data_IF_924078994168
#
_entry.id   IF_924078994168
#
_cell.length_a   1.000
_cell.length_b   1.000
_cell.length_c   1.000
_cell.angle_alpha   90.00
_cell.angle_beta   90.00
_cell.angle_gamma   90.00
#
_symmetry.space_group_name_H-M   'P 1'
#
loop_
_entity.id
_entity.type
_entity.pdbx_description
1 polymer ?
#
# COMPACT_ATOMS: atom_id res chain seq x y z
N UNK A 1 9.82 -9.36 28.33
CA UNK A 1 9.68 -8.32 27.49
C UNK A 1 8.40 -8.20 26.52
N UNK A 2 7.60 -7.41 26.26
CA UNK A 2 6.73 -6.81 25.59
C UNK A 2 7.06 -7.41 24.12
N UNK A 3 6.65 -7.89 23.36
CA UNK A 3 7.31 -7.99 22.13
C UNK A 3 6.76 -6.71 21.23
N UNK A 4 7.77 -6.13 21.04
CA UNK A 4 7.66 -5.13 19.56
C UNK A 4 6.58 -5.78 18.39
N UNK A 5 5.48 -4.72 18.30
CA UNK A 5 5.11 -5.02 16.96
C UNK A 5 4.74 -3.86 16.13
N UNK A 6 4.02 -4.15 14.56
CA UNK A 6 4.22 -2.55 14.23
C UNK A 6 2.56 -2.42 14.13
N UNK A 7 2.33 -1.23 14.02
CA UNK A 7 0.33 -0.75 14.13
C UNK A 7 0.57 -0.16 12.77
N UNK A 8 -0.52 -0.41 11.84
CA UNK A 8 -0.95 0.39 10.46
C UNK A 8 -2.47 0.87 10.76
N UNK A 9 -2.28 2.22 11.43
CA UNK A 9 -3.81 3.00 11.61
C UNK A 9 -3.85 3.95 9.82
N UNK A 10 -5.28 3.43 9.40
CA UNK A 10 -5.55 4.08 8.65
C UNK A 10 -6.51 4.85 8.98
N UNK A 11 -6.41 5.88 7.97
CA UNK A 11 -8.15 6.75 8.09
C UNK A 11 -8.31 6.92 6.05
N UNK A 12 -9.71 6.43 6.49
CA UNK A 12 -9.84 6.89 4.45
C UNK A 12 -10.70 8.14 4.67
N UNK A 13 -10.70 8.51 3.42
CA UNK A 13 -11.46 9.91 2.98
C UNK A 13 -11.80 9.96 1.47
N UNK A 14 -12.94 10.46 1.22
CA UNK A 14 -13.70 10.58 0.09
C UNK A 14 -14.77 11.82 0.52
N UNK A 15 -14.64 12.61 -0.19
CA UNK A 15 -15.95 14.03 0.24
C UNK A 15 -17.57 13.63 -0.01
N UNK A 16 -17.39 12.97 -1.61
CA UNK A 16 -18.57 12.12 -2.50
C UNK A 16 -18.97 11.00 -2.15
N UNK A 17 -18.34 10.41 -1.37
CA UNK A 17 -19.14 9.46 -1.34
C UNK A 17 -19.98 9.10 0.31
N UNK A 18 -21.15 8.51 0.82
CA UNK A 18 -21.59 7.76 2.08
C UNK A 18 -20.44 7.71 2.72
N UNK A 19 -20.93 7.73 4.06
CA UNK A 19 -19.82 6.39 5.00
C UNK A 19 -20.11 5.59 4.93
N UNK A 20 -21.49 4.76 4.39
CA UNK A 20 -21.45 3.51 4.66
C UNK A 20 -21.05 2.48 3.74
N UNK A 21 -21.15 3.13 2.52
CA UNK A 21 -20.31 2.71 0.66
C UNK A 21 -18.74 3.06 1.41
N UNK A 22 -18.22 4.03 1.80
CA UNK A 22 -16.78 4.44 2.09
C UNK A 22 -16.27 2.89 3.13
N UNK A 23 -17.31 2.78 4.27
CA UNK A 23 -16.79 1.81 5.24
C UNK A 23 -17.05 0.41 4.46
N UNK A 24 -17.73 0.58 3.30
CA UNK A 24 -17.93 -1.18 2.87
C UNK A 24 -17.15 -1.05 2.08
N UNK A 25 -16.47 0.03 1.03
CA UNK A 25 -15.00 -0.40 0.51
C UNK A 25 -13.88 -0.41 1.03
N UNK A 26 -13.82 0.38 2.13
CA UNK A 26 -12.70 0.17 3.46
C UNK A 26 -12.42 -0.93 4.05
N UNK A 27 -13.15 -2.03 4.41
CA UNK A 27 -13.39 -3.19 5.03
C UNK A 27 -13.06 -3.96 3.95
N UNK A 28 -13.50 -3.91 2.75
CA UNK A 28 -13.29 -5.22 1.40
C UNK A 28 -11.98 -4.99 0.99
N UNK A 29 -11.51 -3.44 1.33
CA UNK A 29 -10.19 -3.52 0.47
C UNK A 29 -9.24 -4.30 1.55
N UNK A 30 -9.40 -3.78 2.99
CA UNK A 30 -8.30 -4.56 4.49
C UNK A 30 -8.80 -6.17 4.41
N UNK A 31 -10.08 -6.80 4.28
CA UNK A 31 -9.86 -7.70 3.80
C UNK A 31 -9.23 -8.93 2.96
N UNK A 32 -9.14 -8.12 1.67
CA UNK A 32 -8.14 -8.55 0.73
C UNK A 32 -6.27 -8.71 0.64
N UNK A 33 -6.46 -7.07 1.40
CA UNK A 33 -5.03 -7.14 2.16
C UNK A 33 -4.18 -7.64 3.71
N UNK A 34 -5.35 -8.37 4.26
CA UNK A 34 -4.94 -8.84 5.19
C UNK A 34 -4.98 -10.69 4.84
N UNK A 35 -5.98 -10.93 3.82
CA UNK A 35 -5.60 -12.19 3.49
C UNK A 35 -3.93 -12.35 2.96
N UNK A 36 -4.16 -10.94 2.24
CA UNK A 36 -2.33 -11.09 1.33
C UNK A 36 -1.30 -11.26 2.41
N UNK A 37 -1.59 -10.59 3.41
CA UNK A 37 -0.13 -10.52 4.46
C UNK A 37 -0.36 -11.40 5.84
N UNK A 38 -1.66 -12.46 5.41
CA UNK A 38 -1.58 -13.45 6.47
C UNK A 38 -0.10 -13.46 7.24
N UNK A 39 0.49 -14.41 6.55
CA UNK A 39 2.47 -14.77 6.98
C UNK A 39 2.18 -13.94 8.49
N UNK A 40 2.44 -12.75 7.90
CA UNK A 40 2.97 -11.71 9.35
C UNK A 40 1.89 -10.87 9.71
N UNK A 41 0.76 -11.27 9.21
CA UNK A 41 -0.13 -10.36 10.20
C UNK A 41 -0.16 -10.75 11.93
N UNK A 42 -0.33 -10.32 12.70
CA UNK A 42 0.00 -10.32 14.23
C UNK A 42 -1.61 -10.83 14.60
N UNK A 43 -2.69 -9.62 14.64
CA UNK A 43 -3.87 -9.92 15.32
C UNK A 43 -4.91 -9.74 14.29
N UNK A 44 -6.08 -9.96 14.19
CA UNK A 44 -7.16 -9.23 12.55
C UNK A 44 -7.14 -7.98 12.92
N UNK A 45 -8.14 -7.40 11.99
CA UNK A 45 -8.13 -5.65 11.78
C UNK A 45 -8.97 -6.03 12.74
N UNK A 46 -9.26 -4.47 13.49
CA UNK A 46 -10.24 -3.69 14.16
C UNK A 46 -10.34 -2.27 13.58
N UNK A 47 -11.77 -2.12 13.40
CA UNK A 47 -12.55 -1.33 13.46
C UNK A 47 -12.16 -0.36 14.72
N UNK A 48 -11.93 1.19 14.40
CA UNK A 48 -12.06 2.20 15.53
C UNK A 48 -13.23 2.73 15.16
N UNK A 49 -13.56 3.13 13.65
CA UNK A 49 -14.76 3.62 13.49
C UNK A 49 -14.89 3.46 11.87
N UNK A 50 -16.44 4.35 11.04
CA UNK A 50 -16.37 4.11 9.72
C UNK A 50 -15.49 3.86 8.68
N UNK A 51 -14.50 4.64 9.26
CA UNK A 51 -13.26 5.62 8.29
C UNK A 51 -12.26 4.80 8.94
N UNK A 52 -12.00 4.22 10.23
CA UNK A 52 -10.39 4.18 10.77
C UNK A 52 -10.56 2.76 11.24
N UNK A 53 -9.22 2.49 10.79
CA UNK A 53 -8.85 1.04 11.21
C UNK A 53 -7.69 0.74 11.93
N UNK A 54 -7.62 0.05 12.39
CA UNK A 54 -6.11 -0.54 12.64
C UNK A 54 -5.72 -2.10 12.28
N UNK A 55 -4.47 -2.20 11.83
CA UNK A 55 -3.70 -3.52 11.34
C UNK A 55 -2.77 -3.74 12.36
N UNK A 56 -2.25 -4.89 12.33
CA UNK A 56 -0.61 -5.39 13.33
C UNK A 56 -0.64 -6.25 12.18
N UNK A 57 1.35 -6.36 12.47
CA UNK A 57 2.06 -6.71 11.64
C UNK A 57 3.39 -7.35 12.72
N UNK A 58 4.04 -8.22 12.48
CA UNK A 58 5.36 -8.46 13.34
C UNK A 58 6.32 -7.49 12.53
N UNK A 59 6.68 -7.19 10.91
CA UNK A 59 7.50 -6.11 10.42
C UNK A 59 6.99 -5.11 10.35
N UNK A 60 7.34 -3.90 10.31
CA UNK A 60 7.25 -2.72 10.00
C UNK A 60 7.24 -2.61 8.73
N UNK A 61 8.08 -3.22 7.43
CA UNK A 61 8.05 -3.08 5.61
C UNK A 61 7.06 -3.94 5.62
N UNK A 62 6.01 -5.46 6.19
CA UNK A 62 4.72 -5.31 5.73
C UNK A 62 3.72 -5.06 5.94
N UNK A 63 3.71 -3.77 7.11
CA UNK A 63 2.76 -2.76 7.31
C UNK A 63 2.97 -1.81 6.32
N UNK A 64 4.06 -1.37 6.17
CA UNK A 64 4.54 -0.50 4.87
C UNK A 64 3.46 -1.17 3.23
N UNK A 65 4.37 -2.21 2.53
CA UNK A 65 3.60 -2.97 1.48
C UNK A 65 1.91 -3.15 1.71
N UNK A 66 1.32 -3.55 3.28
CA UNK A 66 0.14 -3.66 3.04
C UNK A 66 -0.67 -2.31 2.73
N UNK A 67 0.05 -0.70 3.59
CA UNK A 67 -0.78 0.12 2.85
C UNK A 67 -0.56 0.30 1.63
N UNK A 68 0.57 0.02 1.16
CA UNK A 68 0.88 0.43 -0.11
C UNK A 68 0.25 -0.73 -1.41
N UNK A 69 -0.11 -1.67 -1.49
CA UNK A 69 -1.81 -2.70 -1.72
C UNK A 69 -3.06 -2.06 -1.66
N UNK A 70 -3.43 -1.66 -0.15
CA UNK A 70 -4.56 -1.17 -0.23
C UNK A 70 -5.13 0.23 -0.73
N UNK A 71 -4.08 1.26 -0.91
CA UNK A 71 -4.39 2.97 -1.35
C UNK A 71 -4.34 2.47 -2.78
N UNK A 72 -3.80 1.49 -3.85
CA UNK A 72 -4.13 0.91 -4.80
C UNK A 72 -5.10 0.60 -5.22
N UNK A 73 -5.49 -0.86 -4.32
CA UNK A 73 -6.64 -1.22 -4.27
C UNK A 73 -7.86 -0.02 -3.95
N UNK A 74 -8.12 0.91 -3.54
CA UNK A 74 -9.16 1.73 -2.69
C UNK A 74 -9.45 3.17 -3.61
N UNK A 75 -7.88 3.27 -4.61
CA UNK A 75 -8.22 4.39 -5.63
C UNK A 75 -9.30 4.54 -6.77
N UNK A 76 -9.86 5.49 -6.29
CA UNK A 76 -9.58 6.56 -5.98
C UNK A 76 -9.66 7.16 -4.69
N UNK A 77 -10.10 6.45 -3.77
CA UNK A 77 -10.36 6.56 -2.46
C UNK A 77 -8.44 6.83 -1.87
N UNK A 78 -8.60 8.24 -0.89
CA UNK A 78 -7.52 8.59 -0.75
C UNK A 78 -7.74 7.95 1.22
N UNK A 79 -6.24 7.57 1.38
CA UNK A 79 -5.95 6.62 2.38
C UNK A 79 -4.53 7.55 3.18
N UNK A 80 -5.53 8.37 4.08
CA UNK A 80 -4.03 8.59 5.21
C UNK A 80 -4.25 7.32 6.20
N UNK A 81 -2.60 7.54 6.57
CA UNK A 81 -2.49 6.48 7.52
C UNK A 81 -1.18 6.93 8.18
N UNK A 82 -0.42 6.28 9.06
CA UNK A 82 0.45 5.96 9.77
C UNK A 82 1.02 4.65 10.09
N UNK A 83 2.03 4.49 10.41
CA UNK A 83 2.83 3.13 10.62
C UNK A 83 3.51 3.55 11.91
N UNK A 84 3.24 2.43 13.20
CA UNK A 84 3.74 2.51 14.57
C UNK A 84 4.78 1.25 15.02
N UNK A 85 6.15 1.57 15.30
CA UNK A 85 7.08 0.43 15.80
C UNK A 85 7.11 0.47 17.23
N UNK A 86 6.13 -0.41 18.11
CA UNK A 86 6.32 0.21 19.28
C UNK A 86 5.55 -1.49 20.31
N UNK A 87 5.65 -1.43 21.40
CA UNK A 87 4.94 -2.72 22.27
C UNK A 87 3.76 -2.52 22.00
N UNK A 88 3.09 -3.25 22.35
CA UNK A 88 1.81 -3.63 21.95
C UNK A 88 1.46 -4.34 23.55
N UNK A 89 0.38 -3.55 24.24
CA UNK A 89 -0.29 -4.26 25.67
C UNK A 89 -1.02 -4.67 25.34
N UNK A 90 -0.92 -6.02 25.17
CA UNK A 90 -2.61 -6.99 24.74
C UNK A 90 -3.40 -6.77 25.93
N UNK A 91 -2.87 -6.95 27.28
CA UNK A 91 -3.28 -7.07 28.57
C UNK A 91 -4.21 -5.68 28.84
N UNK A 92 -3.53 -4.18 28.64
CA UNK A 92 -4.64 -3.12 28.81
C UNK A 92 -4.97 -2.70 27.66
N UNK A 93 -5.24 -3.51 26.72
CA UNK A 93 -5.70 -3.25 25.39
C UNK A 93 -4.64 -2.49 24.64
N UNK A 94 -5.32 -2.10 23.35
CA UNK A 94 -4.76 -1.54 22.30
C UNK A 94 -4.12 -0.20 22.28
N UNK A 95 -5.67 0.61 22.51
CA UNK A 95 -5.52 2.11 22.98
C UNK A 95 -4.32 2.48 24.11
N UNK A 96 -3.85 1.86 25.08
CA UNK A 96 -3.26 1.98 25.96
C UNK A 96 -1.75 1.70 25.55
N UNK A 97 -1.73 1.05 24.08
CA UNK A 97 -0.05 0.43 23.66
C UNK A 97 0.93 1.93 23.49
N UNK A 98 1.96 1.82 24.08
CA UNK A 98 2.95 2.86 23.27
C UNK A 98 2.27 3.33 21.91
N UNK A 99 2.86 1.97 20.81
CA UNK A 99 2.45 1.51 19.42
C UNK A 99 1.37 2.38 18.62
N UNK A 100 -0.07 2.69 19.58
CA UNK A 100 -1.12 3.25 19.38
C UNK A 100 -0.56 4.54 19.39
N UNK A 101 -0.38 5.00 20.54
CA UNK A 101 0.19 6.63 20.82
C UNK A 101 0.87 7.17 19.42
N UNK A 102 1.72 6.18 19.40
CA UNK A 102 3.09 6.85 17.96
C UNK A 102 2.17 7.00 17.07
N UNK A 103 0.76 5.73 16.76
CA UNK A 103 0.23 5.70 15.38
C UNK A 103 -0.38 7.22 15.43
N UNK A 104 -1.33 7.25 16.41
CA UNK A 104 -2.14 8.35 16.33
C UNK A 104 -1.79 9.87 16.60
N UNK A 105 -0.05 10.13 16.92
CA UNK A 105 0.30 10.72 16.62
C UNK A 105 0.90 11.35 15.12
N UNK A 106 1.16 10.05 14.48
CA UNK A 106 1.79 10.21 13.21
C UNK A 106 0.66 10.17 12.17
N UNK A 107 -0.74 9.80 12.48
CA UNK A 107 -1.80 10.21 11.57
C UNK A 107 -2.19 11.45 11.56
N UNK A 108 -2.19 12.06 12.62
CA UNK A 108 -2.73 13.74 12.89
C UNK A 108 -1.96 14.67 11.98
N UNK A 109 -0.51 14.07 12.20
CA UNK A 109 0.09 14.79 11.21
C UNK A 109 0.38 14.58 9.60
N UNK A 110 0.07 13.23 9.88
CA UNK A 110 -0.17 12.78 8.39
C UNK A 110 -1.51 13.10 7.67
N UNK A 111 -2.76 13.39 8.15
CA UNK A 111 -3.57 14.34 8.24
C UNK A 111 -3.45 15.90 8.00
N UNK A 112 -2.88 16.60 8.89
CA UNK A 112 -2.32 18.06 8.62
C UNK A 112 -1.54 18.22 6.97
N UNK A 113 -1.18 17.09 6.44
CA UNK A 113 0.17 17.53 5.36
C UNK A 113 -1.06 17.23 3.93
N UNK A 114 -1.99 16.54 4.26
CA UNK A 114 -2.82 16.51 3.27
C UNK A 114 -3.51 15.54 2.68
N UNK A 115 -4.12 14.71 1.93
CA UNK A 115 -4.47 13.02 1.42
C UNK A 115 -3.78 12.26 0.85
N UNK A 116 -3.45 10.88 1.61
CA UNK A 116 -2.89 10.12 0.95
C UNK A 116 -1.79 9.84 1.25
N UNK A 117 -1.65 10.81 3.12
CA UNK A 117 -0.34 11.04 3.62
C UNK A 117 -0.01 9.61 4.86
N UNK A 118 1.32 8.67 4.20
CA UNK A 118 1.92 7.85 5.17
C UNK A 118 2.33 8.22 6.23
N UNK A 119 2.69 8.58 7.18
CA UNK A 119 4.24 8.48 8.40
C UNK A 119 4.65 7.57 9.09
N UNK A 120 5.67 7.52 9.33
CA UNK A 120 6.28 6.46 10.50
C UNK A 120 6.61 7.32 12.04
N UNK A 121 6.67 6.39 13.12
CA UNK A 121 6.95 6.70 14.01
C UNK A 121 7.05 5.52 14.83
N UNK A 122 8.27 5.53 15.95
CA UNK A 122 9.31 4.46 16.54
C UNK A 122 9.12 5.06 17.62
N UNK A 123 8.94 6.50 17.86
CA UNK A 123 9.85 7.26 18.79
C UNK A 123 11.22 7.06 18.62
N UNK A 124 11.72 7.24 17.64
CA UNK A 124 13.12 7.29 17.48
C UNK A 124 13.73 8.35 16.76
N UNK A 125 14.75 9.24 16.47
CA UNK A 125 15.35 10.40 16.49
C UNK A 125 15.27 9.85 14.63
N UNK A 126 15.90 9.03 14.00
CA UNK A 126 15.97 7.91 12.55
C UNK A 126 14.81 8.23 12.29
N UNK A 127 13.34 8.22 12.57
CA UNK A 127 12.09 8.18 11.79
C UNK A 127 11.92 9.97 11.03
N UNK A 128 12.51 10.65 11.28
CA UNK A 128 12.77 11.77 10.48
C UNK A 128 13.63 11.19 9.43
N UNK A 129 14.45 10.56 9.08
CA UNK A 129 15.20 9.83 7.90
C UNK A 129 14.08 8.80 7.08
N UNK A 130 13.04 7.89 7.81
CA UNK A 130 12.08 7.29 7.35
C UNK A 130 10.98 8.23 6.61
N UNK A 131 10.35 9.11 7.36
CA UNK A 131 9.69 9.71 6.96
C UNK A 131 10.14 10.84 5.76
N UNK A 132 11.37 11.34 5.42
CA UNK A 132 11.81 11.97 4.46
C UNK A 132 11.44 11.08 3.25
N UNK A 133 12.40 9.83 3.00
CA UNK A 133 11.91 8.67 2.21
C UNK A 133 10.38 8.14 1.88
N UNK A 134 9.53 8.18 2.88
CA UNK A 134 8.24 7.97 2.34
C UNK A 134 7.51 9.18 1.69
N UNK A 135 7.94 10.58 2.38
CA UNK A 135 7.59 11.51 1.53
C UNK A 135 7.97 11.57 0.03
N UNK A 136 9.17 11.42 -0.15
CA UNK A 136 9.71 11.63 -1.64
C UNK A 136 8.57 10.64 -2.41
N UNK A 137 8.41 9.15 -2.04
CA UNK A 137 7.67 8.67 -2.55
C UNK A 137 6.45 8.60 -3.17
N UNK A 138 5.86 9.25 -1.52
CA UNK A 138 4.48 10.02 -2.05
C UNK A 138 4.55 11.06 -3.16
N UNK A 139 5.38 11.75 -3.07
CA UNK A 139 5.18 12.95 -4.01
C UNK A 139 5.37 12.35 -5.82
N UNK A 140 6.29 11.45 -5.74
CA UNK A 140 5.92 10.43 -7.48
C UNK A 140 4.56 10.21 -7.34
N UNK A 141 3.72 9.76 -6.34
CA UNK A 141 2.65 9.44 -6.66
C UNK A 141 1.46 10.26 -7.02
N UNK A 142 1.52 11.23 -6.14
CA UNK A 142 0.74 12.78 -6.34
C UNK A 142 0.96 13.43 -7.60
N UNK A 143 2.24 13.40 -7.74
CA UNK A 143 2.70 13.49 -9.14
C UNK A 143 2.04 12.63 -10.46
N UNK A 144 1.32 12.04 -10.71
CA UNK A 144 0.91 10.80 -11.26
C UNK A 144 -0.31 11.23 -11.49
N UNK A 145 -0.37 10.83 -12.68
CA UNK A 145 -1.89 11.45 -13.42
C UNK A 145 -2.98 10.17 -12.86
N UNK A 146 -4.34 10.83 -13.04
CA UNK A 146 -5.54 9.76 -12.41
C UNK A 146 -5.67 8.32 -13.07
N UNK A 147 -5.08 8.58 -14.49
CA UNK A 147 -5.21 6.96 -15.12
C UNK A 147 -4.00 6.24 -14.54
N UNK A 148 -2.90 7.09 -14.76
CA UNK A 148 -1.37 6.49 -13.95
C UNK A 148 -1.78 5.34 -12.17
N UNK A 149 -2.44 6.48 -12.18
CA UNK A 149 -2.67 5.99 -10.39
C UNK A 149 -3.71 4.01 -10.48
N UNK A 150 -4.38 4.23 -11.18
CA UNK A 150 -5.28 3.42 -12.00
C UNK A 150 -4.34 1.96 -12.31
N UNK A 151 -3.64 2.85 -13.50
CA UNK A 151 -2.63 1.49 -13.70
C UNK A 151 -1.94 0.73 -12.63
N UNK A 152 -1.48 1.36 -11.42
CA UNK A 152 -0.81 1.12 -10.36
C UNK A 152 -1.05 -0.77 -10.45
N UNK A 153 -2.51 -0.38 -9.72
CA UNK A 153 -2.82 -1.95 -9.59
C UNK A 153 -2.70 -2.90 -10.54
N UNK A 154 -2.99 -2.57 -11.80
CA UNK A 154 -2.89 -3.44 -13.32
C UNK A 154 -1.28 -3.84 -13.01
N UNK A 155 -0.30 -2.94 -12.60
CA UNK A 155 1.06 -3.45 -12.53
C UNK A 155 1.12 -4.49 -11.40
N UNK A 156 0.94 -3.87 -9.95
CA UNK A 156 1.06 -4.70 -8.82
C UNK A 156 0.25 -6.31 -9.16
N UNK A 157 -0.63 -6.05 -9.66
CA UNK A 157 -1.60 -7.62 -9.66
C UNK A 157 -0.40 -8.63 -11.13
N UNK A 158 -0.15 -8.23 -11.80
CA UNK A 158 0.93 -8.68 -12.80
C UNK A 158 2.29 -8.91 -12.01
N UNK A 159 3.93 -8.43 -11.33
CA UNK A 159 4.53 -8.00 -10.84
C UNK A 159 4.64 -7.52 -9.47
N UNK A 160 3.98 -8.10 -8.69
CA UNK A 160 4.05 -7.51 -7.23
C UNK A 160 5.38 -7.18 -6.61
N UNK A 161 5.45 -5.74 -5.80
CA UNK A 161 6.33 -6.07 -4.51
C UNK A 161 6.12 -7.10 -3.50
N UNK A 162 7.13 -8.19 -3.41
CA UNK A 162 6.36 -9.21 -2.93
C UNK A 162 7.97 -9.38 -1.96
N UNK A 163 7.49 -9.97 -0.69
CA UNK A 163 8.11 -10.48 0.20
C UNK A 163 7.63 -11.56 0.64
N UNK A 164 8.75 -12.92 0.92
CA UNK A 164 8.09 -14.10 1.22
C UNK A 164 7.79 -14.62 2.31
N UNK A 165 8.79 -13.83 3.40
CA UNK A 165 8.22 -13.96 4.78
C UNK A 165 6.64 -13.30 4.80
N UNK A 166 6.69 -11.92 4.17
CA UNK A 166 5.36 -11.00 4.77
C UNK A 166 3.92 -11.94 3.77
N UNK A 167 3.85 -12.32 2.55
CA UNK A 167 2.71 -11.95 1.82
C UNK A 167 2.84 -13.97 1.61
N UNK A 168 1.58 -14.13 1.03
CA UNK A 168 1.10 -15.45 0.85
C UNK A 168 1.25 -15.60 -1.18
N UNK A 169 1.75 -16.47 -1.94
CA UNK A 169 2.01 -16.88 -3.32
C UNK A 169 0.68 -16.58 -4.35
N UNK A 170 -0.69 -17.26 -2.99
CA UNK A 170 -2.00 -17.03 -3.42
C UNK A 170 -2.74 -15.69 -3.48
N UNK A 171 -3.21 -15.16 -4.46
CA UNK A 171 -3.91 -13.85 -4.45
C UNK A 171 -5.28 -13.81 -4.28
N UNK A 172 -6.03 -13.14 -3.48
CA UNK A 172 -7.66 -13.19 -3.56
C UNK A 172 -8.14 -12.84 -5.04
N UNK A 173 -7.66 -13.19 -6.52
CA UNK A 173 -8.17 -12.42 -7.26
C UNK A 173 -9.59 -12.17 -7.92
N UNK A 174 -10.35 -12.89 -6.93
CA UNK A 174 -12.41 -13.06 -7.27
C UNK A 174 -12.24 -11.99 -6.43
N UNK A 175 -11.99 -11.55 -4.78
CA UNK A 175 -12.00 -11.05 -4.04
C UNK A 175 -11.53 -9.74 -4.47
N UNK A 176 -10.64 -9.22 -5.09
CA UNK A 176 -10.15 -7.89 -6.01
C UNK A 176 -11.19 -8.12 -6.99
N UNK A 177 -11.43 -8.30 -7.75
CA UNK A 177 -12.54 -8.35 -9.25
C UNK A 177 -13.68 -7.52 -8.58
N UNK A 178 -14.25 -8.18 -7.35
CA UNK A 178 -15.51 -7.62 -6.57
C UNK A 178 -15.21 -6.32 -6.06
N UNK A 179 -14.17 -6.18 -5.43
CA UNK A 179 -14.06 -5.02 -5.13
C UNK A 179 -13.58 -3.63 -6.18
N UNK A 180 -12.91 -4.22 -7.22
CA UNK A 180 -13.20 -3.17 -8.13
C UNK A 180 -14.72 -3.01 -9.05
N UNK A 181 -15.12 -3.68 -9.33
CA UNK A 181 -16.94 -3.35 -9.38
C UNK A 181 -17.64 -3.43 -8.39
N UNK A 182 -17.19 -2.96 -6.96
CA UNK A 182 -17.93 -1.79 -6.06
C UNK A 182 -17.44 -0.34 -6.24
N UNK A 183 -16.25 0.03 -6.74
CA UNK A 183 -15.60 0.97 -7.37
C UNK A 183 -16.19 1.61 -8.39
N UNK A 184 -16.58 0.56 -9.29
CA UNK A 184 -17.47 1.43 -10.73
C UNK A 184 -18.00 2.61 -10.30
N UNK A 185 -19.12 3.03 -9.27
CA UNK A 185 -20.06 4.06 -8.88
C UNK A 185 -18.67 5.39 -8.62
N UNK A 186 -18.14 5.19 -7.80
CA UNK A 186 -16.75 6.26 -7.57
C UNK A 186 -16.16 6.30 -9.15
N UNK A 187 -15.39 5.53 -9.47
CA UNK A 187 -14.72 5.87 -11.07
C UNK A 187 -15.48 6.48 -11.89
N UNK A 188 -16.80 6.64 -11.94
CA UNK A 188 -17.95 7.07 -12.58
C UNK A 188 -18.31 8.81 -11.99
N UNK A 189 -17.87 9.25 -11.37
CA UNK A 189 -17.55 10.66 -10.33
C UNK A 189 -16.41 11.13 -11.18
N UNK A 190 -15.39 10.36 -11.20
CA UNK A 190 -14.17 11.00 -12.11
C UNK A 190 -14.23 10.80 -13.64
N UNK A 191 -14.30 12.13 -14.40
CA UNK A 191 -14.40 12.11 -15.63
C UNK A 191 -13.27 11.91 -16.51
N UNK A 192 -12.05 11.68 -15.89
CA UNK A 192 -10.52 11.23 -16.33
C UNK A 192 -10.79 9.61 -16.53
N UNK A 193 -11.02 9.22 -15.41
CA UNK A 193 -11.25 7.71 -15.13
C UNK A 193 -12.05 6.66 -15.79
N UNK A 194 -13.07 7.31 -16.52
CA UNK A 194 -14.27 6.64 -17.31
C UNK A 194 -13.67 5.29 -18.01
N UNK A 195 -12.59 5.74 -19.29
CA UNK A 195 -12.30 4.66 -20.00
C UNK A 195 -11.26 3.30 -19.20
N UNK A 196 -11.05 3.64 -17.95
CA UNK A 196 -10.32 2.81 -16.42
C UNK A 196 -11.56 2.16 -16.11
N UNK A 197 -12.78 2.00 -15.86
CA UNK A 197 -13.40 1.81 -14.54
C UNK A 197 -13.71 0.40 -14.79
N UNK A 198 -12.99 -0.52 -15.46
CA UNK A 198 -12.71 -2.15 -15.33
C UNK A 198 -11.88 -2.59 -15.71
N UNK A 199 -11.53 -3.84 -15.30
CA UNK A 199 -10.30 -4.24 -15.20
C UNK A 199 -10.28 -6.06 -15.44
N UNK A 200 -10.56 -6.40 -16.75
CA UNK A 200 -10.52 -7.69 -17.36
C UNK A 200 -9.62 -8.64 -16.59
N UNK A 201 -9.47 -9.27 -15.17
CA UNK A 201 -8.58 -9.96 -14.71
C UNK A 201 -8.55 -11.21 -15.80
N UNK A 202 -9.38 -11.79 -16.53
CA UNK A 202 -9.12 -13.10 -17.45
C UNK A 202 -7.69 -12.76 -18.02
N UNK A 203 -7.41 -11.66 -18.49
CA UNK A 203 -6.74 -10.90 -19.21
C UNK A 203 -5.26 -11.43 -19.07
N UNK A 204 -4.93 -11.01 -17.38
CA UNK A 204 -4.08 -11.37 -16.67
C UNK A 204 -2.99 -12.88 -17.38
N UNK A 205 -1.53 -11.84 -17.10
CA UNK A 205 -0.48 -13.17 -17.25
C UNK A 205 -0.47 -13.92 -15.69
N UNK A 206 -0.22 -15.51 -15.80
CA UNK A 206 0.39 -16.13 -14.15
C UNK A 206 1.02 -14.73 -13.51
N UNK A 207 0.54 -14.46 -12.17
CA UNK A 207 1.18 -14.10 -11.53
C UNK A 207 3.18 -14.38 -10.87
N UNK A 208 3.89 -13.37 -11.28
CA UNK A 208 5.34 -13.42 -11.41
C UNK A 208 5.70 -13.01 -10.12
N UNK A 209 5.87 -14.06 -8.97
CA UNK A 209 5.98 -13.51 -7.71
C UNK A 209 7.72 -13.83 -7.63
N UNK A 210 8.99 -12.81 -6.98
CA UNK A 210 10.25 -12.45 -6.98
C UNK A 210 9.88 -12.23 -5.53
N UNK A 211 10.49 -12.62 -4.77
CA UNK A 211 11.26 -12.06 -3.62
C UNK A 211 11.88 -10.66 -3.73
N UNK A 212 11.84 -9.56 -3.47
CA UNK A 212 12.49 -8.15 -3.95
C UNK A 212 13.55 -7.55 -3.59
N UNK A 213 13.74 -8.69 -2.36
CA UNK A 213 15.35 -8.34 -1.89
C UNK A 213 16.03 -9.81 -3.03
N UNK A 214 15.97 -10.55 -3.94
CA UNK A 214 16.79 -11.18 -4.29
C UNK A 214 16.44 -10.28 -5.81
N UNK A 215 15.82 -9.20 -5.91
CA UNK A 215 15.23 -8.44 -7.05
C UNK A 215 16.40 -7.56 -7.18
N UNK A 216 16.90 -7.11 -6.11
CA UNK A 216 17.65 -5.91 -5.96
C UNK A 216 18.78 -5.93 -6.46
N UNK A 217 19.33 -5.16 -7.56
CA UNK A 217 20.90 -5.41 -7.77
C UNK A 217 22.25 -4.75 -6.83
N UNK A 218 22.82 -5.52 -6.27
CA UNK A 218 23.70 -5.04 -5.03
C UNK A 218 24.61 -4.24 -5.91
N UNK A 219 25.03 -4.82 -7.53
CA UNK A 219 26.33 -4.21 -7.61
C UNK A 219 25.54 -2.81 -8.32
N UNK A 220 24.76 -1.86 -8.08
CA UNK A 220 24.41 -0.54 -8.19
C UNK A 220 24.83 -0.17 -7.14
N UNK A 221 24.98 1.68 -7.11
CA UNK A 221 24.65 2.57 -6.04
C UNK A 221 23.52 3.06 -5.47
N UNK A 222 22.26 2.54 -5.80
CA UNK A 222 20.79 2.60 -5.47
C UNK A 222 20.09 1.87 -5.78
N UNK A 223 19.03 1.81 -5.48
CA UNK A 223 17.49 0.52 -5.56
C UNK A 223 17.39 0.42 -6.72
N UNK A 224 17.47 -0.76 -7.48
CA UNK A 224 16.87 -0.89 -8.66
C UNK A 224 16.49 -2.45 -9.08
N UNK A 225 15.92 -2.55 -10.03
CA UNK A 225 15.83 -3.80 -10.25
C UNK A 225 14.32 -4.39 -10.16
N UNK A 226 13.71 -3.47 -9.62
CA UNK A 226 12.14 -3.66 -8.87
C UNK A 226 11.18 -3.20 -10.29
N UNK A 227 11.77 -2.60 -11.49
CA UNK A 227 10.81 -2.66 -12.21
C UNK A 227 10.85 -3.48 -13.63
N UNK A 228 9.55 -4.21 -13.90
CA UNK A 228 10.19 -5.64 -15.47
C UNK A 228 9.55 -4.99 -16.89
N UNK A 229 9.89 -4.91 -17.65
CA UNK A 229 9.43 -4.57 -18.78
C UNK A 229 8.83 -5.79 -19.52
N UNK A 230 7.84 -5.73 -20.30
CA UNK A 230 7.08 -6.43 -21.07
C UNK A 230 5.61 -6.62 -20.67
N UNK A 231 5.17 -6.06 -19.75
CA UNK A 231 3.90 -5.82 -19.11
C UNK A 231 2.70 -5.05 -19.64
N UNK A 232 3.60 -4.45 -20.07
CA UNK A 232 2.61 -3.23 -21.24
C UNK A 232 1.29 -4.09 -21.86
N UNK A 233 1.54 -4.96 -22.68
CA UNK A 233 0.48 -5.37 -23.73
C UNK A 233 -0.41 -6.16 -22.56
N UNK A 234 -0.02 -7.05 -21.87
CA UNK A 234 -0.60 -7.35 -20.70
C UNK A 234 -1.86 -6.39 -20.03
N UNK A 235 -1.51 -5.42 -19.67
CA UNK A 235 -2.07 -4.52 -18.68
C UNK A 235 -3.02 -3.63 -19.99
N UNK A 236 -2.33 -3.26 -20.81
CA UNK A 236 -3.23 -3.20 -22.09
C UNK A 236 -4.45 -3.67 -22.62
N UNK A 237 -4.61 -5.14 -22.70
CA UNK A 237 -5.86 -5.97 -22.88
C UNK A 237 -6.46 -5.87 -21.33
N UNK A 238 -6.13 -5.94 -20.05
CA UNK A 238 -6.58 -6.06 -18.83
C UNK A 238 -7.62 -4.44 -19.08
N UNK A 239 -7.08 -3.50 -19.52
CA UNK A 239 -7.69 -2.39 -19.01
C UNK A 239 -8.36 -1.73 -20.80
N UNK A 240 -8.31 -2.78 -21.47
CA UNK A 240 -9.02 -2.39 -22.63
C UNK A 240 -8.27 -1.45 -23.51
N UNK A 241 -7.03 -0.86 -23.16
CA UNK A 241 -6.27 0.07 -24.08
C UNK A 241 -5.30 -0.35 -25.09
N UNK A 242 -4.60 0.56 -25.79
CA UNK A 242 -3.49 0.64 -26.23
C UNK A 242 -2.21 0.36 -25.52
N UNK A 243 -1.30 -0.61 -26.33
CA UNK A 243 -0.26 -0.71 -25.42
C UNK A 243 0.94 0.28 -25.37
N UNK A 244 0.93 0.88 -26.72
CA UNK A 244 1.66 2.22 -26.83
C UNK A 244 0.69 2.88 -25.71
N UNK A 245 -0.22 3.28 -25.52
CA UNK A 245 -1.09 3.91 -24.11
C UNK A 245 -0.53 3.86 -22.79
N UNK A 246 -0.31 2.69 -22.41
CA UNK A 246 0.10 1.80 -21.07
C UNK A 246 1.50 1.98 -21.10
N UNK A 247 2.74 1.68 -22.29
CA UNK A 247 3.95 2.16 -22.00
C UNK A 247 4.32 3.87 -21.75
N UNK A 248 3.39 4.38 -22.98
CA UNK A 248 3.14 5.52 -22.34
C UNK A 248 3.20 6.39 -20.58
N UNK A 249 2.08 6.40 -19.84
CA UNK A 249 1.74 6.45 -18.99
C UNK A 249 2.98 5.17 -18.01
N UNK A 250 2.95 4.02 -17.74
CA UNK A 250 4.14 3.38 -16.84
C UNK A 250 5.84 4.15 -17.06
N UNK A 251 5.84 4.91 -18.37
CA UNK A 251 6.87 5.54 -18.06
C UNK A 251 6.73 7.45 -17.72
N UNK A 252 5.63 7.63 -18.34
CA UNK A 252 5.35 9.09 -17.59
C UNK A 252 5.44 9.29 -16.19
N UNK A 253 4.32 8.44 -15.87
CA UNK A 253 4.13 8.20 -14.54
C UNK A 253 4.92 7.48 -13.43
N UNK A 254 7.07 7.78 -14.02
CA UNK A 254 7.74 7.17 -13.31
C UNK A 254 7.53 5.91 -12.15
N UNK A 255 6.92 4.96 -12.92
CA UNK A 255 6.63 3.34 -12.35
C UNK A 255 7.60 2.79 -11.76
N UNK A 256 8.97 2.94 -12.22
CA UNK A 256 10.01 2.58 -11.87
C UNK A 256 10.28 3.12 -10.64
N UNK A 257 10.45 4.92 -11.01
CA UNK A 257 10.91 5.48 -9.53
C UNK A 257 10.00 5.24 -8.08
N UNK A 258 8.63 4.59 -8.46
CA UNK A 258 7.79 4.56 -7.48
C UNK A 258 8.41 3.33 -6.99
N UNK A 259 8.47 2.45 -7.48
CA UNK A 259 8.97 0.94 -7.19
C UNK A 259 10.75 0.76 -6.58
N UNK A 260 11.10 1.53 -6.94
CA UNK A 260 12.52 1.58 -6.34
C UNK A 260 12.51 2.42 -5.48
N UNK A 261 11.69 3.44 -5.02
CA UNK A 261 11.73 4.37 -3.48
C UNK A 261 10.69 3.22 -2.71
N UNK A 262 9.87 2.67 -2.90
CA UNK A 262 9.23 1.37 -1.58
C UNK A 262 10.00 0.51 -1.89
N UNK A 263 11.07 -0.60 -2.80
CA UNK A 263 11.80 -1.26 -1.63
C UNK A 263 12.65 -0.28 -0.98
N UNK A 264 13.23 0.41 -1.66
CA UNK A 264 13.86 1.34 -0.15
C UNK A 264 13.76 1.79 0.98
N UNK A 265 11.96 2.27 0.80
CA UNK A 265 11.66 2.40 2.27
C UNK A 265 11.03 0.67 3.11
N UNK A 266 11.30 -0.02 2.19
CA UNK A 266 11.25 -1.62 2.61
C UNK A 266 12.63 -1.88 3.66
N UNK A 267 13.70 -1.63 2.99
CA UNK A 267 15.20 -1.92 3.18
C UNK A 267 15.52 -1.20 4.11
N UNK A 268 15.10 0.77 4.71
CA UNK A 268 15.12 1.31 5.57
C UNK A 268 13.97 1.01 7.14
N UNK A 269 13.16 0.72 6.75
CA UNK A 269 12.57 0.00 8.11
C UNK A 269 12.44 -1.03 8.16
N UNK A 270 12.68 -2.42 7.48
CA UNK A 270 13.64 -3.92 8.02
C UNK A 270 15.28 -2.80 8.77
N UNK A 271 15.70 -2.38 8.71
CA UNK A 271 17.11 -1.79 9.33
C UNK A 271 16.63 -1.38 10.52
N UNK A 272 15.56 -0.35 10.22
CA UNK A 272 15.37 0.35 11.31
C UNK A 272 15.09 -0.49 12.70
N UNK A 273 14.22 -1.39 12.54
CA UNK A 273 13.58 -2.60 13.15
C UNK A 273 14.08 -3.02 13.73
N UNK A 274 15.35 -3.48 13.10
CA UNK A 274 16.39 -4.49 13.44
C UNK A 274 17.30 -3.29 14.46
N UNK A 275 17.76 -2.43 14.24
CA UNK A 275 18.07 -1.46 15.35
C UNK A 275 17.30 -1.44 16.70
N UNK A 276 16.21 -1.39 16.65
CA UNK A 276 15.22 -1.08 18.05
C UNK A 276 14.55 -2.37 18.64
N UNK A 277 14.85 -3.56 18.05
CA UNK A 277 14.65 -4.49 18.62
C UNK A 277 16.34 -5.32 19.34
N UNK A 278 17.27 -4.78 19.24
CA UNK A 278 18.49 -5.21 20.43
C UNK A 278 18.17 -4.26 21.75
#
# INVERSE_FOLDING_TARGET
>A
MTARKTLLYIAGHYPDLDKADLQLLLERGIEIVTQIFTPDRWESPYALSEDQWLLSFNHTASAFLAYRLLEQLLYPIQVNASLAYGSLDSQAGLVASPAYHYASQALLEAQSLGEGVLLYNANYLEDQLTNMLLLAWQEIIKGQSEIQRALRLSYELQFPLYTAYAMTSEWPFQEIEALEILKMPVYALEEKLQDYQTIDFQARKPLKIVDLHAKIQSDHFYVTGLYEKGYASAIAKMNQTSRQNVDYHLKSGRFAAERNYAAAIVLQLEREENALSV
#
